data_IF_789113605067
#
_entry.id   IF_789113605067
#
_cell.length_a   1.000
_cell.length_b   1.000
_cell.length_c   1.000
_cell.angle_alpha   90.00
_cell.angle_beta   90.00
_cell.angle_gamma   90.00
#
_symmetry.space_group_name_H-M   'P 1'
#
loop_
_entity.id
_entity.type
_entity.pdbx_description
1 polymer ?
#
# COMPACT_ATOMS: atom_id res chain seq x y z
N UNK A 1 36.57 23.43 -22.49
CA UNK A 1 37.45 22.92 -21.12
C UNK A 1 36.85 21.51 -20.99
N UNK A 2 36.16 21.34 -20.01
CA UNK A 2 35.61 20.30 -19.64
C UNK A 2 35.02 19.17 -20.95
N UNK A 3 34.28 19.74 -22.03
CA UNK A 3 33.77 18.72 -22.63
C UNK A 3 35.36 17.91 -23.48
N UNK A 4 36.32 19.29 -23.70
CA UNK A 4 37.85 18.36 -24.25
C UNK A 4 38.17 17.15 -23.19
N UNK A 5 38.36 17.84 -22.17
CA UNK A 5 38.91 16.57 -20.99
C UNK A 5 38.15 15.51 -20.96
N UNK A 6 36.50 14.97 -21.49
CA UNK A 6 35.85 14.37 -21.42
C UNK A 6 35.54 13.30 -22.39
N UNK A 7 36.09 14.35 -23.82
CA UNK A 7 36.44 13.58 -24.92
C UNK A 7 37.67 13.20 -25.26
N UNK A 8 38.59 13.07 -24.24
CA UNK A 8 40.01 13.10 -24.37
C UNK A 8 40.10 11.92 -23.59
N UNK A 9 39.04 11.85 -21.97
CA UNK A 9 38.80 10.23 -21.68
C UNK A 9 38.41 9.62 -22.17
N UNK A 10 37.43 9.88 -23.20
CA UNK A 10 36.58 8.10 -23.90
C UNK A 10 37.77 8.09 -24.64
N UNK A 11 38.35 8.95 -25.78
CA UNK A 11 39.23 8.29 -26.53
C UNK A 11 40.67 7.55 -25.72
N UNK A 12 41.66 8.09 -25.16
CA UNK A 12 42.45 7.71 -24.20
C UNK A 12 42.37 5.95 -23.07
N UNK A 13 41.10 6.21 -22.50
CA UNK A 13 40.58 5.92 -21.73
C UNK A 13 39.43 4.34 -21.72
N UNK A 14 39.20 4.02 -22.91
CA UNK A 14 38.30 3.27 -23.37
C UNK A 14 37.41 2.27 -22.49
N UNK A 15 38.16 1.53 -22.24
CA UNK A 15 38.03 0.16 -21.29
C UNK A 15 37.64 0.63 -19.96
N UNK A 16 38.48 1.75 -19.19
CA UNK A 16 37.73 2.13 -17.94
C UNK A 16 36.98 3.20 -17.74
N UNK A 17 36.34 3.51 -19.12
CA UNK A 17 35.15 4.01 -19.71
C UNK A 17 33.56 3.31 -19.79
N UNK A 18 34.37 2.42 -20.24
CA UNK A 18 33.26 1.41 -20.76
C UNK A 18 32.30 0.63 -19.58
N UNK A 19 33.84 0.20 -18.58
CA UNK A 19 33.49 0.04 -17.02
C UNK A 19 32.45 0.65 -16.09
N UNK A 20 32.85 1.85 -16.10
CA UNK A 20 32.02 2.97 -15.36
C UNK A 20 30.53 2.71 -15.74
N UNK A 21 30.51 3.06 -16.89
CA UNK A 21 28.96 3.06 -17.98
C UNK A 21 28.55 2.34 -17.36
N UNK A 22 28.48 0.86 -17.73
CA UNK A 22 28.05 -0.36 -17.67
C UNK A 22 27.52 -0.88 -16.51
N UNK A 23 29.19 -0.55 -14.96
CA UNK A 23 28.03 -0.57 -14.01
C UNK A 23 27.36 0.31 -13.10
N UNK A 24 27.20 1.53 -13.67
CA UNK A 24 26.67 2.63 -13.28
C UNK A 24 24.79 2.79 -14.19
N UNK A 25 24.97 2.41 -15.06
CA UNK A 25 23.83 1.58 -15.55
C UNK A 25 22.98 0.67 -15.45
N UNK A 26 23.65 -0.75 -15.03
CA UNK A 26 23.33 -1.93 -14.26
C UNK A 26 22.91 -1.44 -12.35
N UNK A 27 23.32 -0.63 -12.14
CA UNK A 27 23.37 -0.28 -11.03
C UNK A 27 21.95 0.56 -10.51
N UNK A 28 21.78 1.49 -11.42
CA UNK A 28 20.28 2.55 -11.66
C UNK A 28 19.07 1.40 -12.02
N UNK A 29 19.51 0.17 -13.22
CA UNK A 29 18.31 -0.59 -13.86
C UNK A 29 18.06 -1.58 -12.30
N UNK A 30 19.16 -1.78 -11.61
CA UNK A 30 18.91 -2.67 -10.27
C UNK A 30 17.51 -1.42 -9.35
N UNK A 31 18.18 -0.46 -9.47
CA UNK A 31 17.37 0.32 -8.10
C UNK A 31 16.03 0.12 -8.51
N UNK A 32 15.82 0.80 -9.98
CA UNK A 32 14.57 0.63 -10.14
C UNK A 32 13.64 -0.97 -10.69
N UNK A 33 14.48 -1.62 -10.90
CA UNK A 33 13.84 -3.29 -10.90
C UNK A 33 13.21 -2.94 -9.23
N UNK A 34 14.31 -3.22 -8.03
CA UNK A 34 14.21 -3.78 -6.71
C UNK A 34 12.98 -2.64 -5.96
N UNK A 35 12.89 -1.51 -6.40
CA UNK A 35 11.77 -0.18 -6.00
C UNK A 35 10.74 -1.02 -6.57
N UNK A 36 10.18 -0.96 -8.04
CA UNK A 36 9.14 -1.65 -8.00
C UNK A 36 8.19 -2.97 -7.64
N UNK A 37 9.35 -4.34 -7.38
CA UNK A 37 9.27 -5.42 -7.18
C UNK A 37 8.58 -5.22 -5.66
N UNK A 38 9.35 -4.20 -4.91
CA UNK A 38 8.79 -3.98 -3.34
C UNK A 38 7.52 -3.32 -3.73
N UNK A 39 7.22 -2.17 -4.01
CA UNK A 39 6.07 -1.40 -4.30
C UNK A 39 4.68 -2.36 -5.44
N UNK A 40 5.47 -3.43 -6.23
CA UNK A 40 4.36 -4.70 -6.22
C UNK A 40 3.79 -5.28 -4.93
N UNK A 41 4.75 -5.69 -4.37
CA UNK A 41 4.32 -6.43 -3.23
C UNK A 41 3.45 -5.82 -2.15
N UNK A 42 3.64 -4.21 -1.70
CA UNK A 42 2.81 -3.55 -1.06
C UNK A 42 1.59 -3.21 -1.78
N UNK A 43 1.55 -3.34 -3.28
CA UNK A 43 -0.17 -3.42 -3.57
C UNK A 43 -0.63 -5.03 -3.54
N UNK A 44 0.54 -5.43 -3.23
CA UNK A 44 -0.10 -7.09 -3.45
C UNK A 44 -0.95 -7.34 -2.32
N UNK A 45 -0.32 -6.83 -1.73
CA UNK A 45 -0.55 -6.67 -0.02
C UNK A 45 -1.86 -5.94 0.63
N UNK A 46 -1.66 -4.48 -0.11
CA UNK A 46 -2.49 -3.58 0.07
C UNK A 46 -3.94 -3.87 -0.71
N UNK A 47 -4.38 -4.47 -1.81
CA UNK A 47 -5.37 -5.03 -2.62
C UNK A 47 -6.42 -5.93 -2.06
N UNK A 48 -5.55 -6.95 -1.11
CA UNK A 48 -6.03 -8.09 -0.51
C UNK A 48 -6.84 -6.99 0.95
N UNK A 49 -6.60 -6.16 0.76
CA UNK A 49 -7.02 -5.75 2.38
C UNK A 49 -8.12 -3.98 2.06
N UNK A 50 -8.39 -3.88 1.19
CA UNK A 50 -9.43 -2.92 0.38
C UNK A 50 -11.32 -2.85 1.29
N UNK A 51 -11.07 -3.57 2.25
CA UNK A 51 -12.05 -3.38 3.34
C UNK A 51 -11.80 -2.65 4.05
N UNK A 52 -12.63 -1.45 4.69
CA UNK A 52 -12.75 -0.99 5.70
C UNK A 52 -13.88 -2.47 6.84
N UNK A 53 -13.40 -3.51 6.56
CA UNK A 53 -14.37 -4.50 6.89
C UNK A 53 -13.91 -5.41 7.70
N UNK A 54 -13.89 -5.99 8.60
CA UNK A 54 -13.82 -6.67 9.79
C UNK A 54 -14.91 -8.09 9.82
N UNK A 55 -14.27 -8.68 9.86
CA UNK A 55 -15.38 -10.21 9.25
C UNK A 55 -15.11 -10.88 9.93
N UNK A 56 -16.20 -11.92 10.41
CA UNK A 56 -16.13 -12.80 11.45
C UNK A 56 -17.77 -14.07 11.06
N UNK A 57 -17.56 -15.50 10.99
CA UNK A 57 -18.53 -16.52 10.98
C UNK A 57 -18.52 -16.98 12.26
N UNK A 58 -20.06 -17.52 12.62
CA UNK A 58 -20.60 -18.55 13.90
C UNK A 58 -20.76 -19.58 12.87
N UNK A 59 -20.70 -20.56 12.25
CA UNK A 59 -21.06 -21.55 11.34
C UNK A 59 -20.66 -22.75 12.01
N UNK A 60 -19.76 -22.66 13.18
CA UNK A 60 -19.25 -23.46 14.18
C UNK A 60 -20.18 -23.72 15.47
N UNK A 61 -20.78 -22.29 15.84
CA UNK A 61 -20.87 -22.24 17.19
C UNK A 61 -22.79 -21.60 17.20
N UNK A 62 -23.42 -21.76 18.47
CA UNK A 62 -24.48 -20.83 18.59
C UNK A 62 -24.39 -19.78 18.94
N UNK A 63 -24.60 -19.05 18.70
CA UNK A 63 -24.91 -17.55 19.38
C UNK A 63 -26.30 -16.73 19.55
N UNK A 64 -25.96 -16.45 20.70
CA UNK A 64 -27.44 -15.34 21.18
C UNK A 64 -27.68 -14.08 20.72
N UNK A 65 -28.88 -13.79 20.17
CA UNK A 65 -28.95 -12.63 20.01
C UNK A 65 -28.50 -11.24 21.27
N UNK A 66 -28.64 -11.71 22.80
CA UNK A 66 -28.21 -10.93 23.66
C UNK A 66 -26.05 -11.15 24.01
N UNK A 67 -25.89 -12.07 23.41
CA UNK A 67 -24.53 -12.20 23.28
C UNK A 67 -23.50 -10.96 21.71
N UNK A 68 -24.44 -11.08 21.18
CA UNK A 68 -24.32 -10.37 19.74
C UNK A 68 -24.39 -8.80 19.99
N UNK A 69 -25.60 -8.43 21.03
CA UNK A 69 -25.41 -7.20 21.39
C UNK A 69 -24.91 -6.72 22.59
N UNK A 70 -24.26 -7.53 23.30
CA UNK A 70 -23.25 -7.18 24.13
C UNK A 70 -22.12 -7.14 23.21
N UNK A 71 -21.30 -7.78 22.28
CA UNK A 71 -19.88 -7.62 21.51
C UNK A 71 -20.24 -6.21 20.70
N UNK A 72 -21.35 -6.14 20.01
CA UNK A 72 -21.63 -4.64 19.63
C UNK A 72 -21.83 -3.50 20.22
N UNK A 73 -22.29 -3.46 21.40
CA UNK A 73 -21.69 -2.55 22.17
C UNK A 73 -20.81 -2.35 22.87
N UNK A 74 -19.83 -3.53 23.21
CA UNK A 74 -18.70 -3.31 23.41
C UNK A 74 -17.32 -2.46 22.39
N UNK A 75 -17.78 -2.92 21.33
CA UNK A 75 -17.40 -2.48 20.22
C UNK A 75 -17.48 -0.95 19.55
N UNK A 76 -18.43 -0.27 20.17
CA UNK A 76 -18.90 0.80 19.70
C UNK A 76 -18.59 1.58 21.26
N UNK A 77 -19.04 1.57 22.32
CA UNK A 77 -18.97 2.27 23.82
C UNK A 77 -17.64 2.26 24.48
N UNK A 78 -16.82 0.67 24.18
CA UNK A 78 -15.63 0.82 25.12
C UNK A 78 -14.75 1.02 24.21
N UNK A 79 -14.36 0.63 23.01
CA UNK A 79 -13.53 0.59 21.89
C UNK A 79 -13.43 1.82 20.72
N UNK A 80 -12.39 2.51 20.73
CA UNK A 80 -12.49 3.49 19.67
C UNK A 80 -12.37 2.87 18.20
N UNK A 81 -13.41 2.08 18.01
CA UNK A 81 -13.67 1.73 16.66
C UNK A 81 -14.17 2.87 16.05
N UNK A 82 -14.03 3.60 14.66
CA UNK A 82 -14.91 4.27 13.95
C UNK A 82 -15.72 3.38 12.91
N UNK A 83 -16.65 2.95 13.90
CA UNK A 83 -17.60 1.93 13.06
C UNK A 83 -18.80 3.07 12.34
N UNK A 84 -18.78 2.63 11.21
CA UNK A 84 -20.28 3.10 10.07
C UNK A 84 -21.13 2.41 10.37
N UNK A 85 -21.19 0.82 9.88
CA UNK A 85 -22.47 0.16 10.35
C UNK A 85 -21.88 -1.60 10.68
N UNK A 86 -22.80 -2.50 11.29
CA UNK A 86 -22.67 -3.65 11.25
C UNK A 86 -23.35 -4.12 10.39
N UNK A 87 -22.90 -5.67 9.41
CA UNK A 87 -23.82 -6.42 8.69
C UNK A 87 -23.94 -7.43 9.41
N UNK A 88 -25.03 -8.00 9.66
CA UNK A 88 -25.61 -9.25 10.77
C UNK A 88 -26.39 -9.64 9.48
N UNK A 89 -25.55 -11.35 9.26
CA UNK A 89 -26.56 -12.39 8.47
C UNK A 89 -27.04 -13.34 9.31
N UNK A 90 -28.53 -14.21 9.21
CA UNK A 90 -28.72 -15.51 10.06
C UNK A 90 -29.78 -16.29 8.52
N UNK A 91 -29.52 -17.48 8.98
CA UNK A 91 -30.29 -18.23 8.36
C UNK A 91 -31.16 -19.52 9.31
N UNK A 92 -32.03 -20.07 8.67
CA UNK A 92 -32.66 -20.89 9.45
C UNK A 92 -31.92 -22.45 8.61
N UNK A 93 -32.04 -23.47 8.90
CA UNK A 93 -31.06 -24.86 8.34
C UNK A 93 -32.57 -25.23 7.64
N UNK A 94 -32.48 -25.68 6.58
CA UNK A 94 -33.35 -25.81 5.41
C UNK A 94 -34.36 -24.94 4.82
N UNK A 95 -34.24 -23.46 4.75
CA UNK A 95 -34.97 -22.91 4.33
C UNK A 95 -33.69 -21.93 3.28
N UNK A 96 -34.65 -21.24 2.03
CA UNK A 96 -34.01 -20.50 1.31
C UNK A 96 -33.83 -19.41 1.62
N UNK A 97 -34.00 -18.59 2.81
CA UNK A 97 -34.50 -17.48 2.58
C UNK A 97 -33.33 -16.90 4.40
N UNK A 98 -32.52 -16.00 4.00
CA UNK A 98 -32.04 -15.23 4.75
C UNK A 98 -32.09 -14.12 5.49
N UNK A 99 -31.59 -13.73 6.77
CA UNK A 99 -31.92 -12.28 7.21
C UNK A 99 -30.89 -11.40 7.51
N UNK A 100 -31.04 -10.83 7.12
CA UNK A 100 -30.12 -9.74 6.85
C UNK A 100 -30.12 -8.35 8.09
N UNK A 101 -29.52 -7.77 8.51
CA UNK A 101 -29.70 -6.47 8.93
C UNK A 101 -28.32 -5.38 8.39
N UNK A 102 -28.23 -4.10 8.48
CA UNK A 102 -27.06 -2.95 8.02
C UNK A 102 -27.16 -2.37 9.34
N UNK A 103 -26.58 -2.43 10.64
CA UNK A 103 -27.69 -1.73 11.74
C UNK A 103 -26.48 -0.89 11.97
N UNK A 104 -26.53 -0.05 12.32
CA UNK A 104 -25.94 1.44 12.98
C UNK A 104 -26.29 1.70 14.88
N UNK A 105 -25.42 1.49 15.27
CA UNK A 105 -25.44 1.86 16.50
C UNK A 105 -24.38 3.60 17.40
N UNK A 106 -26.00 4.00 17.18
CA UNK A 106 -25.26 5.08 17.73
C UNK A 106 -25.82 6.12 18.89
N UNK A 107 -25.03 6.63 20.22
CA UNK A 107 -25.37 7.30 21.07
C UNK A 107 -26.35 6.35 21.44
N UNK A 108 -26.62 5.06 21.77
CA UNK A 108 -27.12 3.98 22.68
C UNK A 108 -28.25 3.67 21.73
N UNK A 109 -28.26 3.89 20.58
CA UNK A 109 -29.67 3.99 19.57
C UNK A 109 -29.84 2.87 18.77
N UNK A 110 -29.90 1.77 18.40
CA UNK A 110 -29.77 1.36 17.18
C UNK A 110 -31.20 1.48 15.90
N UNK A 111 -30.22 1.70 15.00
CA UNK A 111 -31.19 1.87 13.96
C UNK A 111 -30.34 1.77 12.43
N UNK A 112 -31.52 1.70 11.01
CA UNK A 112 -30.64 1.02 10.18
C UNK A 112 -29.65 1.94 9.80
N UNK A 113 -28.31 1.38 9.12
CA UNK A 113 -27.18 3.06 8.68
C UNK A 113 -28.01 3.81 7.70
N UNK A 114 -27.70 4.88 7.84
CA UNK A 114 -27.68 6.37 6.47
C UNK A 114 -26.90 5.81 5.97
N UNK A 115 -25.67 5.52 5.60
CA UNK A 115 -25.21 5.55 4.34
C UNK A 115 -25.52 4.35 3.48
N UNK A 116 -26.10 2.99 3.86
CA UNK A 116 -26.36 2.36 3.33
C UNK A 116 -28.26 2.70 2.45
N UNK A 117 -28.67 3.35 3.74
CA UNK A 117 -30.53 4.02 3.02
C UNK A 117 -30.06 5.03 2.31
N UNK A 118 -28.73 5.75 2.08
CA UNK A 118 -28.46 6.38 1.19
C UNK A 118 -28.56 5.97 -0.22
N UNK A 119 -27.61 4.67 -0.19
CA UNK A 119 -27.29 4.01 -1.51
C UNK A 119 -28.42 3.08 -1.85
N UNK A 120 -29.76 2.44 -1.49
CA UNK A 120 -30.59 1.91 -1.81
C UNK A 120 -31.94 2.70 -2.14
N UNK A 121 -31.70 3.91 -1.74
CA UNK A 121 -33.06 5.01 -1.78
C UNK A 121 -33.82 5.21 -3.33
N UNK A 122 -32.86 4.89 -4.35
CA UNK A 122 -33.16 4.94 -5.32
C UNK A 122 -33.59 3.65 -6.22
N UNK A 123 -33.78 2.95 -5.40
CA UNK A 123 -34.37 1.28 -5.40
C UNK A 123 -35.01 0.57 -4.46
N UNK A 124 -35.85 1.69 -3.31
CA UNK A 124 -36.80 1.18 -1.92
C UNK A 124 -37.96 1.92 -2.63
N UNK A 125 -38.84 1.09 -2.65
CA UNK A 125 -40.52 1.19 -2.23
C UNK A 125 -40.67 1.42 -1.15
N UNK A 126 -41.32 2.66 -0.17
CA UNK A 126 -41.81 2.17 1.41
C UNK A 126 -40.49 2.53 2.18
N UNK A 127 -40.48 2.10 2.86
CA UNK A 127 -39.01 2.67 4.52
C UNK A 127 -38.25 1.33 4.80
N UNK A 128 -37.10 1.59 4.86
CA UNK A 128 -36.44 0.66 5.73
C UNK A 128 -36.53 0.77 6.81
N UNK A 129 -36.24 0.00 7.89
CA UNK A 129 -36.05 -0.50 9.40
C UNK A 129 -35.55 1.27 10.07
N UNK A 130 -36.88 1.89 10.48
CA UNK A 130 -36.65 3.05 11.49
C UNK A 130 -36.22 3.16 13.17
N UNK A 131 -35.43 3.67 13.65
CA UNK A 131 -35.14 3.51 15.03
C UNK A 131 -35.79 2.61 15.98
N UNK A 132 -37.43 3.19 15.58
CA UNK A 132 -38.61 2.60 16.60
C UNK A 132 -38.77 1.05 16.46
N UNK A 133 -38.41 0.79 15.35
CA UNK A 133 -38.77 -0.63 14.76
C UNK A 133 -37.51 -1.26 15.71
N UNK A 134 -36.02 -0.71 16.15
CA UNK A 134 -35.47 -1.96 16.56
C UNK A 134 -35.74 -1.69 18.36
N UNK A 135 -36.32 -0.20 18.64
CA UNK A 135 -36.63 -0.17 20.04
C UNK A 135 -37.70 -0.78 20.86
N UNK A 136 -38.28 -1.07 19.77
CA UNK A 136 -39.71 -1.86 20.37
C UNK A 136 -39.58 -3.31 19.96
N UNK A 137 -38.63 -3.28 19.26
CA UNK A 137 -37.89 -5.42 18.52
C UNK A 137 -39.53 -5.37 17.71
N UNK A 138 -40.45 -4.42 17.20
CA UNK A 138 -41.14 -4.75 16.32
C UNK A 138 -40.83 -5.93 14.70
N UNK A 139 -42.08 -6.48 14.51
CA UNK A 139 -41.97 -7.36 13.31
C UNK A 139 -42.24 -7.19 12.41
N UNK A 140 -41.03 -6.63 11.66
CA UNK A 140 -40.85 -5.51 9.96
C UNK A 140 -40.60 -6.05 9.25
N UNK A 141 -40.41 -6.08 8.07
CA UNK A 141 -39.58 -6.50 6.96
C UNK A 141 -39.67 -5.92 5.98
N UNK A 142 -38.49 -5.85 5.04
CA UNK A 142 -37.96 -5.20 3.56
C UNK A 142 -37.94 -6.78 2.58
N UNK A 143 -38.88 -6.48 1.66
CA UNK A 143 -38.59 -7.96 0.74
C UNK A 143 -37.96 -7.77 -0.29
N UNK A 144 -37.59 -8.31 -1.22
CA UNK A 144 -37.34 -8.49 -2.33
C UNK A 144 -38.68 -8.13 -3.29
N UNK A 145 -38.90 -7.38 -4.77
CA UNK A 145 -39.46 -7.76 -5.54
C UNK A 145 -40.41 -8.70 -5.98
N UNK A 146 -39.48 -9.93 -6.25
CA UNK A 146 -39.90 -11.22 -6.24
C UNK A 146 -40.64 -11.73 -5.39
N UNK A 147 -41.17 -11.63 -4.41
CA UNK A 147 -42.06 -12.10 -3.17
C UNK A 147 -43.47 -11.98 -3.25
N UNK A 148 -43.93 -10.85 -4.86
CA UNK A 148 -44.96 -10.63 -5.40
C UNK A 148 -45.90 -10.45 -4.05
N UNK A 149 -45.67 -9.25 -2.90
CA UNK A 149 -46.49 -8.98 -1.87
C UNK A 149 -46.33 -7.72 -1.90
N UNK A 150 -47.50 -6.75 -1.16
CA UNK A 150 -47.24 -5.40 -1.22
C UNK A 150 -47.41 -4.79 0.05
N UNK A 151 -46.79 -3.86 0.39
CA UNK A 151 -46.54 -3.05 1.78
C UNK A 151 -47.58 -2.41 2.42
N UNK A 152 -47.72 -3.21 3.49
CA UNK A 152 -48.69 -2.83 4.91
C UNK A 152 -49.03 -4.47 4.70
N UNK A 153 -48.74 -5.27 3.83
CA UNK A 153 -49.17 -6.44 4.56
C UNK A 153 -48.37 -7.50 5.02
N UNK A 154 -48.93 -9.01 5.68
CA UNK A 154 -47.88 -9.32 6.49
C UNK A 154 -47.84 -11.08 5.50
N UNK A 155 -46.34 -11.33 6.37
CA UNK A 155 -45.32 -12.46 5.37
C UNK A 155 -45.25 -13.14 6.99
N UNK A 156 -45.24 -14.51 7.01
CA UNK A 156 -44.74 -15.71 8.28
C UNK A 156 -43.81 -15.76 7.64
N UNK A 157 -42.97 -16.08 8.17
CA UNK A 157 -41.09 -15.97 8.14
C UNK A 157 -40.96 -16.98 9.34
N UNK A 158 -40.52 -18.52 9.16
CA UNK A 158 -40.28 -19.39 10.11
C UNK A 158 -41.29 -19.67 11.32
N UNK A 159 -42.44 -19.22 10.98
CA UNK A 159 -43.65 -19.59 11.84
C UNK A 159 -43.96 -18.27 12.66
N UNK A 160 -43.05 -17.18 12.24
CA UNK A 160 -43.53 -15.92 12.70
C UNK A 160 -44.38 -14.49 12.08
N UNK A 161 -44.93 -13.58 12.49
CA UNK A 161 -45.44 -13.11 11.21
C UNK A 161 -44.94 -10.99 11.11
N UNK A 162 -44.32 -11.10 9.99
CA UNK A 162 -44.01 -9.75 9.85
C UNK A 162 -44.70 -9.23 9.07
N UNK A 163 -45.10 -7.65 9.54
CA UNK A 163 -45.63 -6.60 8.90
C UNK A 163 -44.15 -6.27 7.43
N UNK A 164 -45.08 -6.01 6.54
CA UNK A 164 -44.07 -5.84 4.79
C UNK A 164 -44.08 -4.06 4.97
N UNK A 165 -42.99 -3.57 5.10
CA UNK A 165 -42.93 -1.80 5.32
C UNK A 165 -42.14 -1.41 4.35
N UNK A 166 -41.31 -2.18 3.50
CA UNK A 166 -40.24 -1.87 2.23
C UNK A 166 -40.54 -3.31 1.24
N UNK A 167 -39.95 -2.78 0.22
CA UNK A 167 -39.34 -3.37 -1.24
C UNK A 167 -38.37 -3.03 -1.66
N UNK A 168 -37.07 -3.77 -1.71
CA UNK A 168 -35.64 -3.39 -2.36
C UNK A 168 -35.63 -3.61 -3.39
N UNK A 169 -35.59 -3.79 -4.46
CA UNK A 169 -34.63 -4.29 -5.76
C UNK A 169 -33.52 -4.70 -5.74
N UNK A 170 -32.73 -4.28 -4.91
CA UNK A 170 -31.33 -4.70 -4.46
C UNK A 170 -31.16 -5.94 -3.80
N UNK A 171 -32.32 -6.47 -3.10
CA UNK A 171 -31.62 -7.39 -2.17
C UNK A 171 -31.91 -8.87 -3.39
N UNK A 172 -31.35 -9.56 -2.56
CA UNK A 172 -30.89 -10.80 -3.75
C UNK A 172 -32.46 -11.48 -3.43
N UNK A 173 -32.92 -12.95 -4.18
CA UNK A 173 -34.01 -13.91 -3.58
C UNK A 173 -33.64 -14.76 -2.54
N UNK A 174 -34.50 -14.44 -2.18
CA UNK A 174 -34.73 -15.30 -0.57
C UNK A 174 -33.92 -14.57 0.14
N UNK A 175 -33.50 -12.84 0.30
CA UNK A 175 -33.02 -11.80 1.35
C UNK A 175 -33.82 -11.09 1.95
N UNK A 176 -33.88 -11.30 3.53
CA UNK A 176 -35.15 -10.49 3.80
C UNK A 176 -34.24 -9.58 4.69
N UNK A 177 -34.70 -8.46 4.62
CA UNK A 177 -34.30 -7.09 5.47
C UNK A 177 -34.74 -6.55 6.35
N UNK A 178 -34.44 -6.91 7.61
CA UNK A 178 -35.37 -6.61 8.90
C UNK A 178 -34.29 -5.83 10.29
N UNK A 179 -34.85 -5.42 11.37
CA UNK A 179 -34.17 -5.38 12.58
C UNK A 179 -33.60 -6.56 12.68
N UNK A 180 -32.15 -6.85 13.40
CA UNK A 180 -31.63 -7.95 13.76
C UNK A 180 -32.27 -8.25 15.27
N UNK A 181 -32.59 -7.52 15.97
CA UNK A 181 -33.19 -7.84 16.86
C UNK A 181 -34.87 -8.32 16.88
N UNK A 182 -35.29 -8.89 15.83
CA UNK A 182 -36.10 -8.58 15.32
C UNK A 182 -36.16 -10.02 14.39
N UNK A 183 -34.59 -10.82 14.10
CA UNK A 183 -35.08 -11.85 13.57
C UNK A 183 -35.86 -13.09 13.94
N UNK A 184 -36.34 -14.17 13.50
CA UNK A 184 -37.19 -15.40 13.64
C UNK A 184 -36.15 -15.82 14.81
N UNK A 185 -36.80 -16.62 15.98
CA UNK A 185 -36.13 -17.18 17.22
C UNK A 185 -35.37 -18.59 16.89
N UNK A 186 -35.88 -18.96 15.58
CA UNK A 186 -35.08 -20.10 15.02
C UNK A 186 -34.04 -19.71 14.23
N UNK A 187 -33.66 -18.56 14.14
CA UNK A 187 -32.69 -17.87 13.02
C UNK A 187 -31.31 -18.39 13.50
N UNK A 188 -30.40 -19.11 13.22
CA UNK A 188 -28.74 -18.85 13.46
C UNK A 188 -28.23 -17.92 12.67
N UNK A 189 -27.19 -17.29 13.84
CA UNK A 189 -26.60 -16.30 13.11
C UNK A 189 -25.34 -16.89 12.30
N UNK A 190 -24.98 -16.51 11.46
CA UNK A 190 -23.63 -16.45 10.22
C UNK A 190 -22.78 -15.97 10.25
N UNK A 191 -23.26 -14.68 9.55
CA UNK A 191 -22.00 -14.29 9.52
C UNK A 191 -22.32 -12.35 10.50
N UNK A 192 -21.00 -11.87 10.84
CA UNK A 192 -21.22 -10.65 11.97
C UNK A 192 -19.59 -9.89 11.30
N UNK A 193 -20.14 -8.57 10.48
CA UNK A 193 -19.09 -7.73 9.74
C UNK A 193 -19.15 -6.68 9.89
N UNK A 194 -18.31 -5.80 10.50
CA UNK A 194 -18.01 -4.28 10.96
C UNK A 194 -17.14 -3.44 9.82
N UNK A 195 -18.09 -2.47 9.33
CA UNK A 195 -17.81 -1.60 7.98
C UNK A 195 -17.10 -0.39 8.96
N UNK A 196 -15.83 -0.40 8.67
CA UNK A 196 -15.45 1.08 9.33
C UNK A 196 -15.32 2.25 8.59
N UNK A 197 -15.06 3.39 9.09
CA UNK A 197 -14.73 4.75 8.30
C UNK A 197 -13.28 5.03 7.90
N UNK A 198 -12.60 4.13 9.20
CA UNK A 198 -10.58 4.22 8.81
C UNK A 198 -10.57 2.87 8.66
N UNK A 199 -9.14 2.82 8.57
CA UNK A 199 -8.24 1.23 8.51
C UNK A 199 -8.48 1.32 9.45
N UNK A 200 -8.60 -0.24 9.87
CA UNK A 200 -8.43 -0.43 11.37
C UNK A 200 -7.00 -0.97 11.78
N UNK A 201 -6.21 -0.20 13.46
CA UNK A 201 -5.52 -0.89 13.50
C UNK A 201 -5.09 -2.66 14.26
N UNK A 202 -4.07 -2.97 14.12
CA UNK A 202 -3.87 -4.39 14.57
C UNK A 202 -4.31 -4.47 15.96
N UNK A 203 -4.35 -3.61 16.88
CA UNK A 203 -5.11 -3.61 18.16
C UNK A 203 -6.39 -3.69 18.30
N UNK A 204 -6.93 -3.06 17.28
CA UNK A 204 -8.60 -2.77 16.99
C UNK A 204 -8.88 -4.49 16.61
N UNK A 205 -8.37 -4.79 15.22
CA UNK A 205 -8.47 -5.93 15.15
C UNK A 205 -8.48 -7.13 16.38
N UNK A 206 -7.12 -7.33 17.01
CA UNK A 206 -7.50 -7.98 18.00
C UNK A 206 -8.11 -8.44 18.80
N UNK A 207 -8.39 -6.64 19.41
CA UNK A 207 -10.16 -6.64 20.28
C UNK A 207 -11.11 -7.33 19.56
N UNK A 208 -11.41 -7.01 18.47
CA UNK A 208 -12.51 -7.27 17.44
C UNK A 208 -12.25 -8.92 17.57
N UNK A 209 -11.48 -9.83 17.35
CA UNK A 209 -11.26 -10.68 17.60
C UNK A 209 -11.87 -11.25 18.61
N UNK A 210 -11.09 -11.14 20.01
CA UNK A 210 -11.20 -11.13 21.27
C UNK A 210 -12.67 -11.42 21.85
N UNK A 211 -13.57 -10.56 21.23
CA UNK A 211 -14.58 -10.36 21.63
C UNK A 211 -15.90 -11.49 20.77
N UNK A 212 -15.30 -11.66 19.67
CA UNK A 212 -16.18 -12.32 18.91
C UNK A 212 -15.83 -13.76 19.25
N UNK A 213 -14.45 -14.05 19.41
CA UNK A 213 -13.80 -15.88 19.62
C UNK A 213 -14.59 -15.48 21.09
N UNK A 214 -14.99 -14.81 22.18
CA UNK A 214 -15.41 -15.00 23.36
C UNK A 214 -17.16 -15.57 23.33
N UNK A 215 -17.60 -14.99 21.95
CA UNK A 215 -19.11 -16.13 21.89
C UNK A 215 -18.94 -16.92 20.46
N UNK A 216 -17.67 -17.63 20.56
CA UNK A 216 -17.36 -18.47 19.96
C UNK A 216 -17.76 -18.25 18.42
N UNK A 217 -17.10 -16.66 18.12
CA UNK A 217 -16.85 -16.69 16.58
C UNK A 217 -15.71 -17.04 15.91
N UNK A 218 -15.52 -16.95 14.66
CA UNK A 218 -14.27 -17.39 13.93
C UNK A 218 -14.05 -15.84 12.75
N UNK A 219 -12.98 -15.34 13.68
CA UNK A 219 -12.65 -13.98 12.99
C UNK A 219 -11.85 -14.51 11.39
N UNK A 220 -12.23 -14.04 10.62
CA UNK A 220 -11.34 -13.91 9.01
C UNK A 220 -10.13 -13.59 9.26
N UNK A 221 -8.86 -13.95 8.70
CA UNK A 221 -8.24 -13.30 8.51
C UNK A 221 -7.53 -12.12 7.59
N UNK A 222 -7.59 -10.89 9.15
CA UNK A 222 -7.57 -9.85 8.31
C UNK A 222 -5.94 -9.37 8.26
N UNK A 223 -5.65 -8.91 7.24
CA UNK A 223 -4.38 -8.50 7.00
C UNK A 223 -3.83 -7.38 7.74
N UNK A 224 -3.50 -6.87 8.41
CA UNK A 224 -2.47 -5.88 8.83
C UNK A 224 -0.93 -6.23 9.05
N UNK A 225 -0.67 -4.94 7.83
CA UNK A 225 1.18 -4.73 8.20
C UNK A 225 1.88 -5.72 9.67
N UNK A 226 2.09 -6.24 9.38
CA UNK A 226 2.86 -7.45 10.46
C UNK A 226 4.24 -6.82 10.43
N UNK A 227 4.66 -7.34 11.56
CA UNK A 227 6.32 -6.99 11.96
C UNK A 227 7.15 -7.74 11.13
N UNK A 228 6.58 -8.93 10.57
CA UNK A 228 7.16 -9.72 9.24
C UNK A 228 7.71 -9.08 7.93
N UNK A 229 6.40 -8.34 7.24
CA UNK A 229 6.56 -7.67 6.54
C UNK A 229 6.75 -6.07 6.78
N UNK A 230 6.98 -5.64 8.30
CA UNK A 230 8.38 -4.19 8.29
C UNK A 230 9.74 -5.38 7.92
N UNK A 231 9.71 -6.00 8.45
CA UNK A 231 11.41 -6.69 8.51
C UNK A 231 11.72 -6.94 6.93
N UNK A 232 10.33 -7.39 5.67
CA UNK A 232 10.80 -7.30 4.51
C UNK A 232 10.96 -5.69 4.20
N UNK A 233 10.21 -5.17 4.33
CA UNK A 233 10.42 -3.47 4.06
C UNK A 233 12.14 -3.01 4.64
N UNK A 234 12.23 -3.19 5.80
CA UNK A 234 13.55 -2.43 6.15
C UNK A 234 14.67 -4.08 5.48
N UNK A 235 14.72 -4.93 5.50
CA UNK A 235 15.61 -5.74 4.80
C UNK A 235 16.06 -5.18 2.96
N UNK A 236 14.59 -4.85 2.83
CA UNK A 236 14.78 -4.28 1.34
C UNK A 236 15.39 -2.88 1.16
N UNK A 237 14.96 -1.62 2.31
CA UNK A 237 15.87 -0.87 2.23
C UNK A 237 17.10 -0.88 2.59
N UNK A 238 17.57 -1.44 3.17
CA UNK A 238 18.75 -2.49 3.37
C UNK A 238 19.81 -3.14 2.23
N UNK A 239 18.80 -3.69 1.19
CA UNK A 239 19.13 -4.18 0.17
C UNK A 239 19.46 -2.98 -1.46
N UNK A 240 18.55 -2.13 -1.04
CA UNK A 240 18.90 -0.66 -2.15
C UNK A 240 19.57 0.14 -1.65
N UNK A 241 20.08 0.63 0.00
CA UNK A 241 20.86 1.49 0.30
C UNK A 241 22.38 0.34 -0.10
N UNK A 242 22.44 -0.57 0.44
CA UNK A 242 24.16 -1.26 -0.49
C UNK A 242 24.50 -1.17 -1.68
N UNK A 243 23.10 -1.54 -2.32
CA UNK A 243 23.21 -1.11 -3.96
C UNK A 243 23.85 0.00 -4.14
N UNK A 244 23.00 1.12 -3.60
CA UNK A 244 23.90 2.50 -3.76
C UNK A 244 25.02 2.49 -3.27
N UNK A 245 25.34 2.24 -2.14
CA UNK A 245 26.99 1.80 -1.84
C UNK A 245 28.34 1.26 -2.45
N UNK A 246 27.38 0.28 -3.43
CA UNK A 246 28.02 -0.34 -4.10
C UNK A 246 28.34 0.50 -5.17
N UNK A 247 27.12 0.93 -5.64
CA UNK A 247 27.44 1.81 -7.27
C UNK A 247 28.26 2.92 -6.97
N UNK A 248 28.53 3.54 -5.76
CA UNK A 248 28.87 5.16 -5.30
C UNK A 248 30.88 4.03 -4.66
N UNK A 249 30.54 3.21 -4.20
CA UNK A 249 31.89 2.59 -4.11
C UNK A 249 32.89 2.40 -5.46
N UNK A 250 32.09 1.44 -6.09
CA UNK A 250 32.78 1.26 -7.58
C UNK A 250 32.67 2.88 -8.10
N UNK A 251 31.99 4.01 -8.37
CA UNK A 251 32.56 5.58 -8.48
C UNK A 251 33.47 5.60 -8.13
N UNK A 252 33.80 5.80 -6.71
CA UNK A 252 34.91 5.51 -6.14
C UNK A 252 36.51 5.12 -6.37
N UNK A 253 36.55 4.16 -6.43
CA UNK A 253 37.35 3.32 -7.12
C UNK A 253 37.76 3.76 -8.76
N UNK A 254 36.88 4.01 -9.31
CA UNK A 254 36.73 4.20 -11.12
C UNK A 254 37.20 5.62 -10.90
N UNK A 255 36.92 6.77 -9.98
CA UNK A 255 37.68 8.09 -10.47
C UNK A 255 38.70 8.32 -9.72
N UNK A 256 39.20 7.71 -8.55
CA UNK A 256 40.23 7.65 -7.56
C UNK A 256 41.43 7.18 -8.68
N UNK A 257 41.12 6.41 -9.41
CA UNK A 257 42.28 5.96 -10.61
C UNK A 257 42.46 6.83 -11.96
N UNK A 258 41.02 7.67 -11.95
CA UNK A 258 41.11 8.73 -12.97
C UNK A 258 42.25 9.70 -12.31
N UNK A 259 41.76 9.75 -11.14
CA UNK A 259 42.94 10.78 -10.79
C UNK A 259 44.03 10.48 -10.66
N UNK A 260 44.36 9.71 -10.22
CA UNK A 260 46.06 9.26 -9.77
C UNK A 260 46.44 9.57 -11.42
N UNK A 261 45.40 8.95 -12.68
CA UNK A 261 46.55 9.22 -13.74
C UNK A 261 46.82 10.42 -14.57
N UNK A 262 45.72 11.31 -13.89
CA UNK A 262 45.59 12.73 -14.48
C UNK A 262 46.17 13.91 -13.56
N UNK A 263 47.00 12.98 -12.38
CA UNK A 263 47.97 14.05 -11.69
C UNK A 263 48.63 15.13 -12.07
N UNK A 264 49.66 14.53 -12.82
CA UNK A 264 50.32 15.53 -13.93
C UNK A 264 49.78 16.24 -14.63
N UNK A 265 48.84 16.35 -15.45
CA UNK A 265 47.56 17.07 -15.96
C UNK A 265 47.33 18.52 -14.83
N UNK A 266 47.05 17.70 -14.07
CA UNK A 266 46.20 18.55 -12.87
C UNK A 266 47.65 19.59 -11.89
N UNK A 267 48.37 18.82 -11.73
CA UNK A 267 49.51 19.70 -11.65
C UNK A 267 50.07 20.96 -12.44
N UNK A 268 50.10 20.85 -13.93
CA UNK A 268 50.33 21.49 -14.67
C UNK A 268 49.39 23.11 -14.96
N UNK A 269 47.86 22.27 -14.65
CA UNK A 269 47.10 23.36 -14.37
C UNK A 269 46.91 24.00 -13.19
N UNK A 270 47.43 23.87 -12.43
CA UNK A 270 47.95 24.30 -11.15
C UNK A 270 49.15 25.45 -11.08
N UNK A 271 50.03 24.65 -11.97
CA UNK A 271 51.08 26.04 -12.28
C UNK A 271 51.00 27.08 -12.94
N UNK A 272 49.68 27.02 -14.31
CA UNK A 272 49.56 27.37 -14.79
C UNK A 272 48.27 28.56 -13.56
N UNK A 273 48.20 28.52 -12.74
CA UNK A 273 47.62 29.63 -11.99
C UNK A 273 45.49 29.25 -11.66
N UNK A 274 45.61 27.88 -12.11
CA UNK A 274 44.41 27.34 -12.08
C UNK A 274 44.16 26.91 -10.41
N UNK A 275 42.93 27.41 -9.83
CA UNK A 275 42.99 27.53 -8.85
C UNK A 275 42.50 25.93 -8.19
N UNK A 276 42.55 25.65 -6.38
CA UNK A 276 41.71 23.96 -6.65
C UNK A 276 40.49 24.38 -6.64
N UNK A 277 39.77 25.28 -6.30
CA UNK A 277 38.55 25.28 -6.62
C UNK A 277 37.86 25.45 -8.07
N UNK A 278 38.43 26.03 -8.93
CA UNK A 278 38.08 25.46 -10.40
C UNK A 278 38.30 23.85 -10.86
N UNK A 279 39.68 23.57 -10.54
CA UNK A 279 39.68 22.27 -10.83
C UNK A 279 38.59 21.14 -10.38
N UNK A 280 38.08 21.23 -8.54
CA UNK A 280 37.25 20.56 -8.60
C UNK A 280 36.00 20.60 -9.40
N UNK A 281 35.48 21.69 -9.79
CA UNK A 281 34.47 22.71 -10.11
C UNK A 281 34.17 21.48 -11.43
N UNK A 282 35.66 21.71 -12.06
CA UNK A 282 35.56 20.46 -13.69
C UNK A 282 35.01 19.34 -13.75
N UNK A 283 35.91 18.77 -12.45
CA UNK A 283 35.45 17.15 -12.28
C UNK A 283 33.95 17.01 -11.38
N UNK A 284 33.31 17.74 -11.20
CA UNK A 284 32.13 17.98 -10.70
C UNK A 284 31.13 17.70 -11.88
N UNK A 285 31.21 18.90 -12.88
CA UNK A 285 30.99 18.56 -14.72
C UNK A 285 30.95 17.61 -15.17
N UNK A 286 31.97 17.02 -15.03
CA UNK A 286 32.84 15.29 -16.20
C UNK A 286 31.63 14.37 -15.37
N UNK A 287 31.61 14.39 -13.72
CA UNK A 287 30.55 13.40 -13.13
C UNK A 287 28.97 14.19 -13.34
N UNK A 288 28.97 14.97 -13.26
CA UNK A 288 27.52 15.18 -13.64
C UNK A 288 26.90 14.72 -15.29
N UNK A 289 28.16 15.46 -16.20
CA UNK A 289 28.08 14.98 -17.70
C UNK A 289 27.75 13.10 -18.26
N UNK A 290 28.41 12.37 -17.26
CA UNK A 290 28.16 11.17 -17.49
C UNK A 290 26.92 10.65 -16.85
N UNK A 291 27.01 11.47 -16.01
CA UNK A 291 25.70 10.98 -14.95
C UNK A 291 24.37 11.20 -15.81
N UNK A 292 24.04 12.19 -16.69
CA UNK A 292 23.02 12.33 -17.79
C UNK A 292 23.09 11.38 -18.47
N UNK A 293 24.06 11.06 -19.13
CA UNK A 293 23.87 9.43 -20.37
C UNK A 293 23.54 8.42 -19.01
N UNK A 294 23.92 7.96 -17.93
CA UNK A 294 23.59 6.84 -17.15
C UNK A 294 22.28 6.83 -17.21
N UNK A 295 21.46 8.12 -16.57
CA UNK A 295 20.36 7.96 -16.51
C UNK A 295 19.18 7.86 -17.69
N UNK A 296 19.65 8.76 -18.59
CA UNK A 296 19.08 8.41 -20.07
C UNK A 296 18.86 6.99 -20.30
N UNK A 297 20.36 6.23 -20.77
CA UNK A 297 20.45 4.72 -20.71
C UNK A 297 19.61 4.27 -20.21
N UNK A 298 20.05 4.02 -19.02
CA UNK A 298 19.24 3.17 -17.65
C UNK A 298 18.12 3.33 -17.78
N UNK A 299 17.32 4.39 -17.48
CA UNK A 299 15.96 4.27 -17.55
C UNK A 299 15.39 3.75 -18.97
N UNK A 300 15.92 4.51 -20.04
CA UNK A 300 15.57 3.70 -21.20
C UNK A 300 15.68 2.13 -21.42
N UNK A 301 16.86 1.78 -20.91
CA UNK A 301 17.08 -0.04 -20.39
C UNK A 301 15.89 -0.27 -19.46
N UNK A 302 15.45 0.17 -18.61
CA UNK A 302 14.47 -0.23 -17.65
C UNK A 302 13.11 -0.24 -18.65
N UNK A 303 13.14 0.96 -18.88
CA UNK A 303 11.73 0.95 -19.54
C UNK A 303 11.07 0.14 -20.71
N UNK A 304 11.89 0.05 -21.79
CA UNK A 304 12.09 -1.06 -22.84
C UNK A 304 12.50 -2.62 -22.81
N UNK A 305 13.10 -2.86 -21.74
CA UNK A 305 14.00 -4.19 -21.91
C UNK A 305 13.27 -4.61 -20.19
N UNK A 306 13.66 -4.31 -19.24
CA UNK A 306 13.24 -4.94 -17.86
C UNK A 306 11.80 -4.66 -17.72
N UNK A 307 11.47 -3.95 -17.55
CA UNK A 307 10.15 -3.59 -17.31
C UNK A 307 8.66 -4.43 -18.20
N UNK A 308 8.82 -4.21 -19.23
CA UNK A 308 8.36 -5.12 -20.17
C UNK A 308 8.24 -6.96 -19.86
N UNK A 309 9.26 -7.13 -19.38
CA UNK A 309 9.92 -8.34 -18.95
C UNK A 309 9.26 -8.61 -17.42
N UNK A 310 9.06 -7.97 -16.28
CA UNK A 310 9.34 -8.12 -14.80
C UNK A 310 7.27 -7.62 -14.84
N UNK A 311 6.53 -7.13 -15.92
CA UNK A 311 5.13 -6.99 -16.09
C UNK A 311 4.74 -8.14 -16.25
N UNK A 312 5.66 -9.45 -17.12
CA UNK A 312 5.13 -10.59 -17.22
C UNK A 312 4.69 -11.56 -15.68
N UNK A 313 5.30 -11.03 -14.55
CA UNK A 313 6.04 -11.38 -13.02
C UNK A 313 4.67 -10.77 -11.90
N UNK A 314 4.88 -10.00 -12.34
CA UNK A 314 4.44 -9.01 -11.40
C UNK A 314 3.51 -8.25 -11.50
N UNK A 315 1.74 -8.65 -11.39
CA UNK A 315 0.44 -8.19 -11.49
C UNK A 315 0.49 -6.33 -11.17
N UNK A 316 1.20 -5.63 -10.27
CA UNK A 316 0.58 -4.29 -10.07
C UNK A 316 1.55 -3.18 -10.63
N UNK A 317 2.75 -4.07 -11.19
CA UNK A 317 3.61 -2.78 -11.66
C UNK A 317 3.67 -1.58 -13.04
N UNK A 318 2.38 -1.98 -13.14
CA UNK A 318 1.78 -0.82 -14.51
C UNK A 318 1.12 0.69 -13.53
N UNK A 319 0.59 -0.13 -11.95
CA UNK A 319 0.70 1.23 -11.33
C UNK A 319 1.80 1.88 -10.70
N UNK A 320 2.96 1.49 -10.58
CA UNK A 320 3.96 1.89 -9.41
C UNK A 320 4.72 3.28 -10.44
N UNK A 321 5.05 2.71 -11.96
CA UNK A 321 5.93 3.43 -13.09
C UNK A 321 5.38 4.78 -13.47
N UNK A 322 5.21 5.72 -12.63
CA UNK A 322 4.93 7.47 -13.28
C UNK A 322 5.65 8.06 -13.03
N UNK A 323 5.48 9.19 -13.72
CA UNK A 323 7.10 10.29 -14.12
C UNK A 323 7.41 10.64 -12.69
N UNK A 324 6.49 10.76 -11.93
CA UNK A 324 7.14 11.40 -10.56
C UNK A 324 8.14 10.14 -9.75
N UNK A 325 7.67 9.20 -9.82
CA UNK A 325 8.79 8.12 -9.22
C UNK A 325 10.49 7.94 -10.31
N UNK A 326 10.10 7.98 -11.16
CA UNK A 326 11.34 8.13 -12.08
C UNK A 326 12.61 9.08 -11.79
N UNK A 327 11.61 10.38 -11.86
CA UNK A 327 12.24 11.40 -11.46
C UNK A 327 12.84 11.34 -9.95
N UNK A 328 12.09 11.10 -8.97
CA UNK A 328 12.67 10.81 -7.63
C UNK A 328 13.95 10.04 -7.39
N UNK A 329 13.38 8.83 -7.99
CA UNK A 329 14.99 7.76 -7.76
C UNK A 329 15.98 8.20 -8.57
N UNK A 330 15.92 9.10 -9.57
CA UNK A 330 17.08 9.70 -10.46
C UNK A 330 17.50 10.88 -9.60
N UNK A 331 16.59 11.45 -8.71
CA UNK A 331 17.29 12.50 -8.41
C UNK A 331 18.04 11.96 -7.08
N UNK A 332 17.88 11.35 -6.47
CA UNK A 332 18.01 10.11 -5.34
C UNK A 332 19.79 9.47 -5.88
N UNK A 333 19.41 9.15 -6.78
CA UNK A 333 20.81 8.52 -7.42
C UNK A 333 21.60 9.32 -7.92
N UNK A 334 21.39 10.45 -8.26
CA UNK A 334 22.35 11.93 -8.61
C UNK A 334 22.97 12.39 -7.35
N UNK A 335 21.79 12.24 -5.81
CA UNK A 335 22.54 12.97 -5.26
C UNK A 335 23.64 12.05 -4.60
N UNK A 336 23.30 10.72 -4.32
CA UNK A 336 24.37 9.87 -3.61
C UNK A 336 25.90 9.51 -4.31
N UNK A 337 25.80 9.68 -5.64
CA UNK A 337 26.88 10.09 -6.40
C UNK A 337 27.67 11.43 -6.30
N UNK A 338 27.01 12.40 -6.53
CA UNK A 338 27.45 13.69 -6.14
C UNK A 338 28.07 14.11 -4.71
N UNK A 339 27.47 13.39 -3.72
CA UNK A 339 28.06 13.07 -2.27
C UNK A 339 29.17 12.16 -2.41
N UNK A 340 29.49 11.43 -3.12
CA UNK A 340 30.64 10.48 -3.12
C UNK A 340 31.90 11.20 -3.82
N UNK A 341 31.72 11.67 -4.81
CA UNK A 341 32.37 12.71 -6.20
C UNK A 341 32.60 13.87 -5.14
N UNK A 342 32.39 14.63 -4.12
CA UNK A 342 32.15 15.92 -3.37
C UNK A 342 33.57 15.18 -2.53
N UNK A 343 33.08 13.97 -1.74
CA UNK A 343 34.08 13.58 -0.79
C UNK A 343 35.82 12.99 -1.03
N UNK A 344 35.37 12.35 -2.52
CA UNK A 344 36.77 12.50 -3.46
C UNK A 344 37.66 13.45 -3.68
N UNK A 345 36.79 14.58 -3.83
CA UNK A 345 36.75 16.09 -4.23
C UNK A 345 37.82 16.23 -3.14
N UNK A 346 37.25 16.81 -2.11
CA UNK A 346 37.64 17.08 -0.42
C UNK A 346 39.39 16.54 -0.54
N UNK A 347 39.26 15.08 -0.59
CA UNK A 347 40.59 14.45 -0.12
C UNK A 347 41.88 14.90 -0.57
N UNK A 348 41.71 15.05 -2.54
CA UNK A 348 42.70 15.86 -3.45
C UNK A 348 43.06 16.74 -3.20
N UNK A 349 41.88 18.06 -2.63
CA UNK A 349 42.35 19.76 -2.77
C UNK A 349 43.44 19.80 -1.72
N UNK A 350 44.08 18.64 -0.92
CA UNK A 350 44.34 18.76 0.53
C UNK A 350 45.66 18.63 -0.31
N UNK A 351 45.91 17.62 -1.45
CA UNK A 351 47.59 17.32 -1.89
C UNK A 351 48.37 18.73 -2.69
N UNK A 352 49.59 18.49 -1.92
CA UNK A 352 50.19 19.84 -2.73
C UNK A 352 50.73 19.57 -3.94
N UNK A 353 51.18 20.23 -4.89
CA UNK A 353 52.07 20.14 -6.18
C UNK A 353 53.13 19.42 -6.27
N UNK A 354 54.23 19.58 -5.30
CA UNK A 354 55.13 18.59 -4.89
C UNK A 354 54.80 17.12 -4.30
N UNK A 355 54.03 16.63 -3.83
CA UNK A 355 52.79 15.64 -3.81
C UNK A 355 52.42 15.10 -4.96
N UNK A 356 51.81 15.86 -6.16
CA UNK A 356 51.02 15.31 -7.06
C UNK A 356 52.34 14.99 -8.42
N UNK A 357 53.55 15.67 -8.13
CA UNK A 357 54.70 14.69 -9.12
C UNK A 357 55.23 13.73 -8.64
N UNK A 358 56.04 13.94 -6.94
CA UNK A 358 56.92 12.37 -6.57
C UNK A 358 56.10 11.41 -6.86
N UNK A 359 54.93 11.17 -7.01
CA UNK A 359 53.67 10.21 -6.83
C UNK A 359 53.99 9.34 -5.77
N UNK A 360 52.96 8.96 -5.56
CA UNK A 360 52.50 8.18 -3.72
C UNK A 360 53.34 6.83 -4.22
N UNK A 361 54.99 6.58 -3.56
CA UNK A 361 55.56 5.08 -3.65
C UNK A 361 54.25 4.11 -3.35
#
# INVERSE_FOLDING_TARGET
>A
MVLQNWISFLKKQKGLFAILMVSQIVSLVCILFVFGVFQNNLYELSANVDTKFLNASFRKSTVTREQLTKVIKTLTDDYDFSIDYIYIDASVKGSDISYQDRVQYKDGVFSYSDRVLENVKGSLDGEMAQPVHYKKVEKVVVISPNIKKDIGQTITLDGENYQIIGINNVNGDGEMEMPYLSFPKKAHYDTFSVELTMLPTRSQYDDFCQELKAIGGECDDFYIQNNADRKKEYSMIGISVLLALLAGGNMYMIYRYIFRKRRIQLAVYSLCGCSKRTARRMFFAEILLNMVIVLVVGVLTFRFFVYPLAKNWFAYLFMIYGIREYVMICAIFIFVVLLIGYLLSGKMSKQTVVQMRKGEK
#
